data_IF_298109235986
#
_entry.id   IF_298109235986
#
_cell.length_a   1.000
_cell.length_b   1.000
_cell.length_c   1.000
_cell.angle_alpha   90.00
_cell.angle_beta   90.00
_cell.angle_gamma   90.00
#
_symmetry.space_group_name_H-M   'P 1'
#
loop_
_entity.id
_entity.type
_entity.pdbx_description
1 polymer ?
#
# COMPACT_ATOMS: atom_id res chain seq x y z
N UNK A 1 16.54 -40.12 55.54
CA UNK A 1 16.64 -41.19 54.40
C UNK A 1 18.60 -40.79 53.70
N UNK A 2 19.69 -41.12 53.79
CA UNK A 2 20.68 -41.33 53.49
C UNK A 2 20.95 -41.80 51.81
N UNK A 3 20.87 -40.25 51.12
CA UNK A 3 20.79 -40.55 49.66
C UNK A 3 22.08 -41.25 49.77
N UNK A 4 22.46 -41.88 48.66
CA UNK A 4 23.77 -42.66 48.39
C UNK A 4 24.32 -41.92 47.38
N UNK A 5 25.77 -41.39 47.37
CA UNK A 5 26.60 -40.58 46.76
C UNK A 5 26.41 -40.27 45.00
N UNK A 6 25.44 -41.79 44.60
CA UNK A 6 25.65 -42.07 43.03
C UNK A 6 24.32 -41.87 42.91
N UNK A 7 23.00 -41.34 43.49
CA UNK A 7 22.08 -40.99 42.90
C UNK A 7 22.09 -39.34 42.60
N UNK A 8 23.15 -38.66 43.37
CA UNK A 8 23.10 -37.40 42.80
C UNK A 8 23.69 -37.35 41.25
N UNK A 9 24.65 -38.42 40.95
CA UNK A 9 25.29 -38.68 39.84
C UNK A 9 24.16 -39.17 38.66
N UNK A 10 23.11 -39.55 38.50
CA UNK A 10 22.19 -40.43 37.98
C UNK A 10 21.74 -38.92 37.89
N UNK A 11 21.01 -38.31 39.19
CA UNK A 11 19.99 -36.99 39.13
C UNK A 11 20.87 -35.95 37.85
N UNK A 12 22.10 -35.29 38.04
CA UNK A 12 22.89 -34.83 36.79
C UNK A 12 22.52 -35.61 35.66
N UNK A 13 23.30 -36.65 35.44
CA UNK A 13 23.21 -37.17 34.27
C UNK A 13 21.18 -37.07 33.76
N UNK A 14 20.70 -37.14 34.06
CA UNK A 14 19.46 -37.59 33.91
C UNK A 14 18.90 -35.81 33.39
N UNK A 15 18.98 -34.68 34.14
CA UNK A 15 18.91 -33.52 33.85
C UNK A 15 19.82 -32.76 32.74
N UNK A 16 21.25 -33.56 32.20
CA UNK A 16 21.85 -33.14 31.14
C UNK A 16 21.38 -33.58 30.23
N UNK A 17 20.79 -34.64 29.96
CA UNK A 17 20.04 -35.29 28.90
C UNK A 17 18.81 -34.67 28.29
N UNK A 18 17.87 -34.14 29.50
CA UNK A 18 16.88 -33.55 29.34
C UNK A 18 17.38 -32.18 28.54
N UNK A 19 18.26 -31.46 29.08
CA UNK A 19 18.82 -30.28 28.09
C UNK A 19 18.84 -30.54 26.47
N UNK A 20 19.55 -31.47 26.05
CA UNK A 20 19.74 -31.70 25.29
C UNK A 20 18.57 -31.92 24.05
N UNK A 21 17.27 -32.10 24.35
CA UNK A 21 16.10 -32.00 23.78
C UNK A 21 15.10 -30.66 23.90
N UNK A 22 15.62 -29.65 24.56
CA UNK A 22 14.93 -28.14 24.26
C UNK A 22 15.49 -27.34 22.98
N UNK A 23 16.52 -27.66 22.34
CA UNK A 23 17.13 -26.83 21.10
C UNK A 23 16.27 -27.60 19.88
N UNK A 24 14.85 -27.27 19.87
CA UNK A 24 14.06 -27.44 18.49
C UNK A 24 13.85 -26.06 18.04
N UNK A 25 14.31 -25.07 17.40
CA UNK A 25 14.33 -23.83 16.37
C UNK A 25 13.12 -24.74 15.15
N UNK A 26 11.66 -24.35 15.47
CA UNK A 26 10.91 -24.70 14.40
C UNK A 26 11.43 -23.53 13.55
N UNK A 27 12.09 -23.83 12.26
CA UNK A 27 12.11 -22.75 11.24
C UNK A 27 10.68 -21.58 10.81
N UNK A 28 10.77 -20.48 11.16
CA UNK A 28 9.70 -19.62 10.16
C UNK A 28 9.48 -19.92 9.27
N UNK A 29 8.00 -20.23 9.46
CA UNK A 29 7.74 -20.37 7.89
C UNK A 29 7.83 -19.02 7.22
N UNK A 30 8.81 -19.50 5.54
CA UNK A 30 9.11 -18.57 4.72
C UNK A 30 7.29 -17.84 4.19
N UNK A 31 7.45 -16.51 4.49
CA UNK A 31 6.03 -15.77 4.09
C UNK A 31 6.61 -15.81 2.53
N UNK A 32 5.59 -16.58 1.96
CA UNK A 32 5.73 -16.43 0.56
C UNK A 32 5.37 -14.98 0.34
N UNK A 33 5.89 -13.76 -0.43
CA UNK A 33 5.43 -12.50 -0.16
C UNK A 33 4.52 -12.71 -2.04
N UNK A 34 3.29 -12.51 -2.24
CA UNK A 34 2.59 -12.98 -3.54
C UNK A 34 3.27 -11.61 -3.95
N UNK A 35 3.62 -12.03 -5.64
CA UNK A 35 3.79 -11.01 -6.24
C UNK A 35 2.69 -9.98 -6.85
N UNK A 36 2.53 -8.95 -6.43
CA UNK A 36 1.12 -8.26 -6.46
C UNK A 36 0.54 -8.10 -8.23
N UNK A 37 -0.23 -8.80 -8.52
CA UNK A 37 -0.65 -8.36 -9.71
C UNK A 37 -0.69 -7.07 -10.27
N UNK A 38 0.02 -7.01 -11.47
CA UNK A 38 0.42 -5.31 -12.15
C UNK A 38 -1.07 -5.25 -13.17
N UNK A 39 -1.89 -4.97 -11.92
CA UNK A 39 -2.90 -4.61 -13.04
C UNK A 39 -2.45 -3.36 -14.04
N UNK A 40 -2.40 -3.45 -15.12
CA UNK A 40 -2.26 -2.49 -16.19
C UNK A 40 -2.99 -1.64 -16.11
N UNK A 41 -2.91 -0.16 -16.18
CA UNK A 41 -3.84 1.21 -16.04
C UNK A 41 -4.10 1.30 -17.58
N UNK A 42 -5.48 1.19 -18.08
CA UNK A 42 -5.66 1.11 -19.19
C UNK A 42 -5.70 3.22 -19.81
N UNK A 43 -5.51 4.23 -19.19
CA UNK A 43 -4.98 5.07 -19.26
C UNK A 43 -3.63 5.54 -19.12
N UNK A 44 -2.92 6.44 -20.44
CA UNK A 44 -1.80 7.36 -20.41
C UNK A 44 -1.42 7.61 -18.63
N UNK A 45 -2.24 8.36 -18.34
CA UNK A 45 -2.10 8.67 -16.91
C UNK A 45 -3.54 8.80 -15.99
N UNK A 46 -3.04 8.49 -14.86
CA UNK A 46 -3.80 8.19 -13.77
C UNK A 46 -3.26 8.43 -12.28
N UNK A 47 -3.89 9.50 -12.00
CA UNK A 47 -3.61 9.76 -10.43
C UNK A 47 -4.73 10.23 -9.71
N UNK A 48 -4.68 9.54 -8.47
CA UNK A 48 -5.67 9.65 -7.36
C UNK A 48 -5.17 10.25 -6.29
N UNK A 49 -5.95 11.66 -6.09
CA UNK A 49 -5.63 12.56 -4.84
C UNK A 49 -6.59 12.62 -3.72
N UNK A 50 -6.30 11.80 -2.80
CA UNK A 50 -7.43 11.98 -1.32
C UNK A 50 -6.78 13.15 -0.59
N UNK A 51 -7.81 14.17 -0.50
CA UNK A 51 -7.82 15.60 -0.18
C UNK A 51 -7.72 15.46 1.22
N UNK A 52 -9.15 14.11 1.31
CA UNK A 52 -9.28 14.16 3.03
C UNK A 52 -10.00 12.72 2.85
N UNK A 53 -10.20 12.34 4.19
CA UNK A 53 -11.18 11.02 4.13
C UNK A 53 -12.88 10.89 3.43
N UNK A 54 -12.62 10.06 2.04
CA UNK A 54 -13.83 10.10 1.31
C UNK A 54 -14.27 11.15 0.74
N UNK A 55 -13.12 11.80 0.10
CA UNK A 55 -12.99 12.82 -1.08
C UNK A 55 -12.03 12.88 -1.78
N UNK A 56 -11.81 12.62 -2.97
CA UNK A 56 -11.00 11.61 -3.65
C UNK A 56 -11.25 13.03 -5.01
N UNK A 57 -10.08 13.36 -5.52
CA UNK A 57 -10.19 14.03 -7.27
C UNK A 57 -9.31 12.63 -7.93
N UNK A 58 -9.66 12.22 -9.32
CA UNK A 58 -8.84 11.08 -10.03
C UNK A 58 -8.42 12.20 -11.26
N UNK A 59 -7.66 12.25 -11.58
CA UNK A 59 -7.31 12.71 -13.07
C UNK A 59 -6.94 11.49 -13.90
N UNK A 60 -7.90 11.50 -15.34
CA UNK A 60 -7.52 10.58 -15.87
C UNK A 60 -6.96 11.08 -17.55
N UNK A 61 -6.13 10.34 -18.42
CA UNK A 61 -6.09 11.17 -19.49
C UNK A 61 -6.83 10.10 -20.55
N UNK A 62 -7.10 10.68 -21.74
CA UNK A 62 -7.15 10.01 -23.10
C UNK A 62 -6.88 10.63 -24.29
N UNK A 63 -6.59 9.85 -25.04
CA UNK A 63 -5.75 10.22 -26.57
C UNK A 63 -5.14 9.48 -27.41
N UNK A 64 -4.89 9.33 -28.65
CA UNK A 64 -3.87 8.23 -29.34
C UNK A 64 -3.34 9.41 -29.80
N UNK A 65 -1.94 9.15 -29.84
CA UNK A 65 -0.62 9.81 -30.38
C UNK A 65 0.31 10.09 -29.43
N UNK A 66 1.64 10.52 -29.97
CA UNK A 66 3.19 10.33 -29.27
C UNK A 66 2.98 11.22 -28.44
N UNK A 67 3.14 12.77 -29.27
CA UNK A 67 3.45 14.33 -28.58
C UNK A 67 1.92 15.12 -28.56
N UNK A 68 0.90 14.70 -28.99
CA UNK A 68 -0.32 16.02 -29.43
C UNK A 68 -1.57 15.94 -29.40
N UNK A 69 -2.21 16.25 -28.95
CA UNK A 69 -4.18 16.67 -28.49
C UNK A 69 -4.68 15.45 -27.48
N UNK A 70 -5.27 15.95 -26.65
CA UNK A 70 -6.05 14.55 -25.80
C UNK A 70 -7.00 15.40 -25.11
N UNK A 71 -7.78 14.65 -24.37
CA UNK A 71 -8.44 15.28 -23.03
C UNK A 71 -7.98 14.50 -21.87
N UNK A 72 -8.76 15.15 -20.42
CA UNK A 72 -8.35 14.79 -19.76
C UNK A 72 -9.82 15.26 -18.92
N UNK A 73 -9.62 14.04 -17.86
CA UNK A 73 -11.03 14.47 -16.69
C UNK A 73 -10.37 14.74 -15.51
N UNK A 74 -11.39 15.17 -14.93
CA UNK A 74 -10.81 15.34 -13.58
C UNK A 74 -12.49 14.75 -12.65
N UNK A 75 -12.47 13.82 -11.99
CA UNK A 75 -13.32 13.11 -11.46
C UNK A 75 -13.34 13.26 -9.91
N UNK A 76 -14.09 13.95 -9.49
CA UNK A 76 -14.37 13.99 -7.75
C UNK A 76 -15.57 13.01 -7.38
N UNK A 77 -14.71 12.13 -6.80
CA UNK A 77 -15.73 11.48 -5.48
C UNK A 77 -16.05 12.12 -4.10
N UNK A 78 -16.72 12.36 -3.54
CA UNK A 78 -17.76 12.41 -1.95
C UNK A 78 -18.29 11.34 -1.62
N UNK A 79 -18.02 10.12 -1.41
CA UNK A 79 -18.34 9.13 -0.64
C UNK A 79 -19.10 9.47 0.54
N UNK A 80 -18.89 10.50 1.08
CA UNK A 80 -19.41 10.68 2.25
C UNK A 80 -21.16 11.50 1.91
N UNK A 81 -20.92 12.04 1.26
CA UNK A 81 -22.07 13.15 0.56
C UNK A 81 -22.68 12.70 -0.11
N UNK A 82 -22.35 11.54 -1.19
CA UNK A 82 -23.09 10.90 -2.20
C UNK A 82 -22.77 12.03 -3.28
N UNK A 83 -22.04 12.85 -3.59
CA UNK A 83 -21.62 13.47 -4.56
C UNK A 83 -20.20 13.40 -5.60
N UNK A 84 -20.47 13.56 -6.97
CA UNK A 84 -19.82 13.04 -7.66
C UNK A 84 -20.23 14.55 -8.32
N UNK A 85 -19.15 14.86 -9.25
CA UNK A 85 -18.36 15.77 -10.20
C UNK A 85 -17.76 15.13 -11.30
N UNK A 86 -17.74 15.41 -12.08
CA UNK A 86 -16.39 16.08 -13.55
C UNK A 86 -16.13 16.64 -14.26
N UNK A 87 -15.29 16.73 -14.92
CA UNK A 87 -14.77 17.68 -15.59
C UNK A 87 -14.44 17.16 -16.64
N UNK A 88 -14.27 17.77 -17.88
CA UNK A 88 -13.76 17.35 -19.07
C UNK A 88 -12.85 18.32 -19.68
N UNK A 89 -11.51 18.07 -20.03
CA UNK A 89 -11.09 19.10 -20.51
C UNK A 89 -9.99 18.71 -21.52
N UNK A 90 -9.85 19.44 -23.02
CA UNK A 90 -8.92 19.35 -24.03
C UNK A 90 -7.44 19.58 -23.74
N UNK A 91 -7.05 19.16 -24.37
CA UNK A 91 -5.32 19.72 -23.77
C UNK A 91 -4.44 19.54 -24.98
N UNK A 92 -3.45 20.27 -24.83
CA UNK A 92 -2.32 20.21 -25.91
C UNK A 92 -0.62 19.66 -25.00
N UNK A 93 -0.07 18.57 -25.59
CA UNK A 93 0.94 17.92 -24.63
C UNK A 93 0.42 16.67 -24.17
N UNK A 94 1.26 16.52 -22.80
CA UNK A 94 1.37 15.49 -22.32
C UNK A 94 1.04 15.98 -21.10
N UNK A 95 0.23 15.24 -20.08
CA UNK A 95 0.18 15.22 -18.66
C UNK A 95 0.86 14.45 -17.88
N UNK A 96 2.24 15.23 -17.37
CA UNK A 96 3.36 14.54 -17.05
C UNK A 96 2.71 14.64 -14.85
N UNK A 97 2.32 15.36 -14.50
CA UNK A 97 1.69 15.28 -12.90
C UNK A 97 -0.09 16.01 -12.84
N UNK A 98 -0.26 15.64 -11.39
CA UNK A 98 -1.51 16.20 -11.01
C UNK A 98 -0.94 16.80 -9.65
N UNK A 99 -1.21 17.86 -8.87
CA UNK A 99 -1.71 17.97 -7.93
C UNK A 99 -2.76 18.93 -7.06
N UNK A 100 -2.92 18.49 -5.66
CA UNK A 100 -3.70 19.73 -4.91
C UNK A 100 -2.95 20.87 -4.29
N UNK A 101 -3.26 22.00 -5.03
CA UNK A 101 -2.81 23.85 -4.66
C UNK A 101 -3.30 24.23 -3.55
N UNK A 102 -4.25 23.81 -3.38
CA UNK A 102 -4.64 24.67 -1.63
C UNK A 102 -4.25 24.67 -0.77
N UNK A 103 -3.68 26.30 -0.98
CA UNK A 103 -2.70 26.71 -0.14
C UNK A 103 -3.43 28.09 0.99
N UNK A 104 -4.75 28.34 0.64
CA UNK A 104 -5.55 28.80 1.87
C UNK A 104 -5.99 28.54 2.17
N UNK A 105 -6.50 27.04 2.12
CA UNK A 105 -7.15 26.24 3.68
C UNK A 105 -8.57 26.68 3.63
N UNK A 106 -8.79 27.04 2.75
CA UNK A 106 -10.59 27.50 3.06
C UNK A 106 -11.54 26.06 2.25
N UNK A 107 -10.92 24.78 2.21
CA UNK A 107 -11.36 23.24 2.13
C UNK A 107 -12.26 23.63 0.58
N UNK A 108 -11.89 24.36 -0.06
CA UNK A 108 -11.82 23.84 -1.48
C UNK A 108 -11.14 23.38 -2.22
N UNK A 109 -10.60 22.16 -2.61
CA UNK A 109 -9.24 21.82 -3.24
C UNK A 109 -9.14 22.60 -4.66
N UNK A 110 -8.11 23.25 -4.75
CA UNK A 110 -7.92 23.80 -6.42
C UNK A 110 -6.67 22.31 -6.57
N UNK A 111 -7.49 21.59 -7.81
CA UNK A 111 -6.67 20.17 -8.70
C UNK A 111 -5.60 21.13 -9.49
N UNK A 112 -4.77 21.19 -10.07
CA UNK A 112 -3.35 21.81 -11.12
C UNK A 112 -3.22 20.44 -11.67
N UNK A 113 -3.61 20.65 -13.10
CA UNK A 113 -2.91 19.37 -13.69
C UNK A 113 -2.29 20.08 -14.75
#
# INVERSE_FOLDING_TARGET
MKLNNNTWQHLFLITGMLFCFACNEDKPSEIKVETPVVTKNPFKFYKDIEVKPGLNFEVVSWGKGVDSIGGYQILMSDSVNKNYKSQAVERLGIITDAWNMDLDNDGNPEIYV
#
